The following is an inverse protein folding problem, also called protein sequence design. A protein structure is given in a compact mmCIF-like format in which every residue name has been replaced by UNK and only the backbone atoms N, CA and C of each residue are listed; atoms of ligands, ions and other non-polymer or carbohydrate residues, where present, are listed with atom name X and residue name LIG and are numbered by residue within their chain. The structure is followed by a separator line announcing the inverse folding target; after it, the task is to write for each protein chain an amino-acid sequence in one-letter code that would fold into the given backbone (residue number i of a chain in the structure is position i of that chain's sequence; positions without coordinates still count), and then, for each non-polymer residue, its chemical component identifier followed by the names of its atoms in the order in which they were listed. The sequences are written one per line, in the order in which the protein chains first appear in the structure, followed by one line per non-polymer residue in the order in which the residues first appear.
data_IF_452661001827
#
_entry.id   IF_452661001827
#
_cell.length_a   1.000
_cell.length_b   1.000
_cell.length_c   1.000
_cell.angle_alpha   90.00
_cell.angle_beta   90.00
_cell.angle_gamma   90.00
#
_symmetry.space_group_name_H-M   'P 1'
#
loop_
_entity.id
_entity.type
_entity.pdbx_description
1 polymer ?
#
# COMPACT_ATOMS: atom_id res chain seq x y z
N UNK A 1 -12.11 -43.43 37.47
CA UNK A 1 -13.36 -42.73 37.87
C UNK A 1 -13.04 -42.02 36.75
N UNK A 2 -13.93 -41.70 35.45
CA UNK A 2 -14.53 -40.71 34.44
C UNK A 2 -14.65 -39.36 34.67
N UNK A 3 -13.75 -38.36 34.62
CA UNK A 3 -13.92 -36.94 34.51
C UNK A 3 -14.17 -36.45 33.53
N UNK A 4 -15.51 -36.09 33.23
CA UNK A 4 -15.88 -35.82 32.06
C UNK A 4 -16.06 -33.89 32.23
N UNK A 5 -15.54 -33.54 31.68
CA UNK A 5 -15.31 -31.88 31.47
C UNK A 5 -15.38 -31.21 30.57
N UNK A 6 -16.72 -31.67 29.75
CA UNK A 6 -17.38 -31.01 28.46
C UNK A 6 -18.76 -30.42 28.78
N UNK A 7 -18.46 -29.68 29.91
CA UNK A 7 -20.11 -28.80 29.93
C UNK A 7 -19.42 -27.42 30.60
N UNK A 8 -19.15 -26.57 29.35
CA UNK A 8 -19.54 -25.25 29.64
C UNK A 8 -19.02 -24.40 28.61
N UNK A 9 -18.97 -25.16 27.34
CA UNK A 9 -18.90 -24.13 26.24
C UNK A 9 -19.97 -22.92 26.07
N UNK A 10 -19.91 -21.23 25.80
CA UNK A 10 -20.70 -21.04 25.67
C UNK A 10 -21.06 -21.23 24.21
N UNK A 11 -22.82 -21.77 24.25
CA UNK A 11 -23.83 -21.97 23.01
C UNK A 11 -24.17 -20.68 22.52
N UNK A 12 -24.28 -19.94 21.04
CA UNK A 12 -25.00 -19.03 21.04
C UNK A 12 -26.61 -19.46 20.81
N UNK A 13 -27.62 -18.48 21.13
CA UNK A 13 -28.69 -18.36 21.01
C UNK A 13 -29.12 -18.95 20.05
N UNK A 14 -30.02 -20.06 19.42
CA UNK A 14 -30.89 -20.34 18.24
C UNK A 14 -31.07 -19.41 17.05
N UNK A 15 -31.18 -18.01 17.79
CA UNK A 15 -31.88 -17.13 16.92
C UNK A 15 -30.76 -16.41 16.59
N UNK A 16 -29.41 -16.06 17.33
CA UNK A 16 -28.19 -15.58 17.10
C UNK A 16 -27.58 -16.29 15.80
N UNK A 17 -27.61 -17.37 16.07
CA UNK A 17 -26.71 -18.73 15.05
C UNK A 17 -27.91 -19.07 13.53
N UNK A 18 -29.24 -18.58 13.72
CA UNK A 18 -30.22 -18.21 12.93
C UNK A 18 -30.08 -17.39 11.96
N UNK A 19 -29.60 -16.45 12.23
CA UNK A 19 -29.06 -14.55 11.90
C UNK A 19 -27.55 -14.54 11.14
N UNK A 20 -26.84 -15.26 12.21
CA UNK A 20 -25.36 -15.60 10.92
C UNK A 20 -25.42 -16.77 10.07
N UNK A 21 -26.33 -17.80 9.95
CA UNK A 21 -26.33 -18.67 9.22
C UNK A 21 -27.03 -17.52 7.90
N UNK A 22 -28.26 -17.22 7.89
CA UNK A 22 -28.82 -16.26 6.85
C UNK A 22 -27.67 -14.93 6.43
N UNK A 23 -27.16 -14.29 7.53
CA UNK A 23 -25.95 -13.61 6.61
C UNK A 23 -24.95 -14.18 5.77
N UNK A 24 -24.37 -15.30 6.29
CA UNK A 24 -23.15 -16.58 5.37
C UNK A 24 -24.25 -16.70 4.38
N UNK A 25 -25.23 -17.18 4.12
CA UNK A 25 -26.26 -17.34 3.09
C UNK A 25 -26.19 -16.25 1.85
N UNK A 26 -26.43 -14.88 2.46
CA UNK A 26 -26.92 -13.69 1.53
C UNK A 26 -25.23 -13.78 1.15
N UNK A 27 -24.29 -13.55 1.97
CA UNK A 27 -23.03 -13.29 1.62
C UNK A 27 -22.62 -14.18 -0.23
N UNK A 28 -22.71 -15.66 0.50
CA UNK A 28 -23.07 -16.38 -0.69
C UNK A 28 -23.47 -16.54 -2.26
N UNK A 29 -24.69 -15.88 -2.20
CA UNK A 29 -25.75 -15.20 -3.27
C UNK A 29 -24.98 -14.37 -3.65
N UNK A 30 -24.21 -13.09 -3.17
CA UNK A 30 -23.58 -12.17 -4.05
C UNK A 30 -22.40 -12.95 -4.59
N UNK A 31 -21.56 -13.97 -4.14
CA UNK A 31 -21.03 -14.68 -4.81
C UNK A 31 -20.85 -15.30 -6.36
N UNK A 32 -22.17 -15.84 -6.28
CA UNK A 32 -22.89 -16.58 -8.10
C UNK A 32 -23.37 -16.14 -8.61
N UNK A 33 -23.37 -14.80 -8.92
CA UNK A 33 -24.48 -13.47 -9.75
C UNK A 33 -23.58 -12.80 -10.49
N UNK A 34 -21.63 -12.74 -10.03
CA UNK A 34 -21.26 -12.00 -11.03
C UNK A 34 -20.10 -12.72 -11.68
N UNK A 35 -20.85 -12.93 -13.18
CA UNK A 35 -19.92 -13.28 -14.44
C UNK A 35 -18.46 -12.76 -14.47
N UNK A 36 -17.66 -13.43 -14.84
CA UNK A 36 -16.37 -13.04 -15.43
C UNK A 36 -15.25 -11.98 -15.14
N UNK A 37 -15.92 -11.29 -13.89
CA UNK A 37 -15.22 -10.19 -13.86
C UNK A 37 -13.82 -10.37 -12.82
N UNK A 38 -12.83 -10.51 -12.88
CA UNK A 38 -11.62 -10.97 -12.64
C UNK A 38 -10.92 -9.91 -11.77
N UNK A 39 -11.93 -8.76 -11.46
CA UNK A 39 -11.59 -6.90 -11.30
C UNK A 39 -12.36 -7.12 -9.86
N UNK A 40 -12.99 -7.78 -9.48
CA UNK A 40 -13.93 -8.05 -8.03
C UNK A 40 -13.26 -8.46 -7.07
N UNK A 41 -12.42 -8.07 -6.62
CA UNK A 41 -11.30 -7.78 -5.12
C UNK A 41 -12.65 -7.40 -4.08
N UNK A 42 -13.80 -8.28 -3.93
CA UNK A 42 -14.56 -7.35 -3.34
C UNK A 42 -15.03 -8.38 -1.79
N UNK A 43 -14.53 -9.08 -1.62
CA UNK A 43 -14.74 -10.24 -0.71
C UNK A 43 -13.70 -11.22 -0.32
N UNK A 44 -12.47 -11.09 -0.19
CA UNK A 44 -11.03 -11.72 0.11
C UNK A 44 -10.67 -11.15 1.45
N UNK A 45 -11.50 -11.66 2.25
CA UNK A 45 -11.49 -12.26 4.08
C UNK A 45 -11.17 -10.85 4.65
N UNK A 46 -11.97 -10.43 5.48
CA UNK A 46 -11.48 -9.57 7.15
C UNK A 46 -10.57 -10.67 8.02
N UNK A 47 -9.13 -10.11 7.51
CA UNK A 47 -7.88 -10.24 8.37
C UNK A 47 -7.19 -9.61 7.93
N UNK A 48 -8.00 -7.93 8.27
CA UNK A 48 -7.12 -6.65 7.88
C UNK A 48 -5.93 -6.17 8.62
N UNK A 49 -4.97 -6.77 7.92
CA UNK A 49 -3.66 -6.36 7.89
C UNK A 49 -3.72 -4.86 7.69
N UNK A 50 -3.47 -4.23 9.03
CA UNK A 50 -3.50 -2.92 9.84
C UNK A 50 -3.27 -1.84 8.75
N UNK A 51 -3.72 -2.13 7.18
CA UNK A 51 -3.49 -1.01 6.34
C UNK A 51 -4.81 -0.25 5.71
N UNK A 52 -4.12 0.84 5.75
CA UNK A 52 -5.30 1.71 5.45
C UNK A 52 -5.49 2.38 3.90
N UNK A 53 -6.68 1.65 3.25
CA UNK A 53 -7.12 1.79 2.09
C UNK A 53 -7.42 3.19 1.55
N UNK A 54 -6.96 3.89 0.24
CA UNK A 54 -7.34 5.29 -0.17
C UNK A 54 -8.52 5.07 -0.79
N UNK A 55 -9.40 6.41 -0.77
CA UNK A 55 -10.05 6.58 -1.47
C UNK A 55 -10.43 6.43 -3.07
N UNK A 56 -10.85 5.83 -3.56
CA UNK A 56 -10.74 5.83 -5.03
C UNK A 56 -10.09 7.08 -5.61
N UNK A 57 -10.94 8.13 -5.27
CA UNK A 57 -10.25 9.59 -6.05
C UNK A 57 -8.73 9.90 -5.43
N UNK A 58 -8.52 9.90 -4.21
CA UNK A 58 -7.33 9.65 -3.76
C UNK A 58 -6.45 8.97 -4.30
N UNK A 59 -6.74 7.42 -4.36
CA UNK A 59 -5.63 6.81 -5.46
C UNK A 59 -5.65 7.07 -6.81
N UNK A 60 -6.61 7.75 -7.14
CA UNK A 60 -6.45 7.77 -8.86
C UNK A 60 -5.13 9.55 -8.69
N UNK A 61 -5.25 10.07 -7.90
CA UNK A 61 -4.78 11.45 -8.27
C UNK A 61 -3.13 10.71 -7.63
N UNK A 62 -2.91 9.97 -6.56
CA UNK A 62 -1.69 9.56 -6.73
C UNK A 62 -0.98 8.95 -7.78
N UNK A 63 -2.16 8.25 -8.39
CA UNK A 63 -1.43 7.65 -9.74
C UNK A 63 -0.63 8.33 -10.74
N UNK A 64 -1.98 9.50 -11.11
CA UNK A 64 -1.77 10.41 -11.85
C UNK A 64 -0.56 10.98 -11.75
N UNK A 65 0.21 11.93 -10.56
CA UNK A 65 1.02 12.20 -10.21
C UNK A 65 2.44 11.38 -10.34
N UNK A 66 2.54 10.18 -10.07
CA UNK A 66 3.19 9.30 -10.33
C UNK A 66 3.57 8.66 -11.84
N UNK A 67 2.56 8.34 -12.51
CA UNK A 67 2.78 8.92 -14.44
C UNK A 67 3.33 10.07 -14.41
N UNK A 68 2.88 10.99 -14.07
CA UNK A 68 3.42 12.07 -14.78
C UNK A 68 4.54 12.30 -14.29
N UNK A 69 4.90 12.20 -13.25
CA UNK A 69 6.52 11.78 -12.44
C UNK A 69 7.80 10.80 -13.25
N UNK A 70 6.70 9.71 -13.51
CA UNK A 70 8.00 8.52 -14.07
C UNK A 70 8.24 8.90 -15.74
N UNK A 71 7.04 9.83 -16.33
CA UNK A 71 7.30 10.27 -17.38
C UNK A 71 7.11 9.18 -18.50
N UNK A 72 7.25 9.24 -20.01
CA UNK A 72 6.92 8.54 -21.19
C UNK A 72 7.66 6.87 -20.90
N UNK A 73 6.82 5.59 -20.80
CA UNK A 73 8.30 4.10 -21.11
C UNK A 73 8.80 4.29 -19.64
N UNK A 74 8.46 4.89 -18.64
CA UNK A 74 8.82 5.12 -17.12
C UNK A 74 8.28 4.41 -16.28
N UNK A 75 9.50 3.54 -15.22
CA UNK A 75 9.14 2.84 -14.45
C UNK A 75 8.87 2.91 -12.77
N UNK A 76 7.54 2.69 -12.46
CA UNK A 76 6.86 2.60 -11.16
C UNK A 76 6.71 1.75 -10.23
N UNK A 77 7.68 1.73 -8.95
CA UNK A 77 7.31 1.36 -7.80
C UNK A 77 6.35 1.82 -7.25
N UNK A 78 5.45 0.84 -6.57
CA UNK A 78 4.43 0.90 -5.43
C UNK A 78 5.39 0.35 -4.13
N UNK A 79 5.30 0.56 -3.27
CA UNK A 79 5.85 0.00 -1.82
C UNK A 79 4.79 0.71 -0.52
N UNK A 80 4.40 -1.02 -0.40
CA UNK A 80 3.47 -0.87 0.53
C UNK A 80 1.81 -0.13 0.11
N UNK A 81 1.48 -0.13 -0.90
CA UNK A 81 0.39 1.56 -1.59
C UNK A 81 -0.45 0.48 -2.72
N UNK A 82 -1.34 -0.06 -2.16
CA UNK A 82 -2.11 -1.14 -3.06
C UNK A 82 -3.07 -0.98 -3.87
N UNK A 83 -3.89 0.46 -3.02
CA UNK A 83 -4.85 1.05 -3.62
C UNK A 83 -4.58 1.75 -5.00
N UNK A 84 -2.99 2.67 -4.82
CA UNK A 84 -2.42 3.75 -5.89
C UNK A 84 -1.95 2.57 -7.59
N UNK A 85 -1.44 1.35 -6.53
CA UNK A 85 -1.29 0.01 -7.52
C UNK A 85 -2.29 -0.28 -8.37
N UNK A 86 -3.39 -0.48 -8.49
CA UNK A 86 -4.72 -0.51 -8.45
C UNK A 86 -5.26 0.17 -9.94
N UNK A 87 -5.13 1.86 -9.23
CA UNK A 87 -5.61 3.01 -9.92
C UNK A 87 -4.56 2.73 -11.42
N UNK A 88 -3.33 2.68 -11.14
CA UNK A 88 -2.09 2.41 -12.09
C UNK A 88 -2.01 1.09 -13.36
N UNK A 89 -3.13 0.78 -12.43
CA UNK A 89 -3.44 -0.62 -13.58
C UNK A 89 -4.58 -0.43 -14.68
N UNK A 90 -5.38 0.13 -14.05
CA UNK A 90 -6.38 0.86 -14.98
C UNK A 90 -6.26 1.92 -15.58
N UNK A 91 -5.28 2.96 -15.51
CA UNK A 91 -4.85 3.56 -16.54
C UNK A 91 -4.10 3.13 -18.00
N UNK A 92 -3.31 3.58 -18.65
CA UNK A 92 -2.94 3.16 -19.60
C UNK A 92 -1.48 2.80 -19.63
N UNK A 93 -1.47 1.29 -19.53
CA UNK A 93 -0.34 0.75 -19.46
C UNK A 93 0.84 0.73 -19.98
N UNK A 94 0.52 0.97 -21.50
CA UNK A 94 0.97 1.12 -22.90
C UNK A 94 2.51 2.54 -22.60
N UNK A 95 2.04 3.16 -21.28
CA UNK A 95 2.93 4.64 -21.25
C UNK A 95 3.75 4.36 -20.28
N UNK A 96 3.65 3.08 -19.42
CA UNK A 96 4.72 3.12 -17.85
C UNK A 96 4.80 1.25 -17.27
N UNK A 97 5.68 1.27 -17.14
CA UNK A 97 5.64 -0.30 -16.05
C UNK A 97 5.44 0.09 -14.72
N UNK A 98 5.07 -0.62 -14.30
CA UNK A 98 4.48 -0.51 -12.62
C UNK A 98 4.74 -2.01 -12.16
N UNK A 99 5.32 -1.97 -10.49
CA UNK A 99 5.75 -3.02 -9.93
C UNK A 99 5.09 -2.80 -8.30
N UNK A 100 4.33 -3.65 -7.75
CA UNK A 100 3.84 -3.64 -6.76
C UNK A 100 4.64 -4.78 -5.33
N UNK A 101 5.27 -4.13 -4.35
CA UNK A 101 6.13 -4.28 -3.54
C UNK A 101 5.16 -4.50 -1.96
N UNK A 102 4.52 -5.87 -1.89
CA UNK A 102 3.83 -5.80 -0.67
C UNK A 102 4.39 -7.12 -0.04
N UNK A 103 3.65 -7.20 1.11
CA UNK A 103 4.00 -8.19 2.21
C UNK A 103 2.76 -9.35 2.29
N UNK A 104 1.08 -9.08 1.19
CA UNK A 104 0.33 -9.55 1.18
C UNK A 104 0.76 -10.61 0.19
N UNK A 105 0.51 -11.79 0.23
CA UNK A 105 0.59 -12.84 -0.96
C UNK A 105 -0.70 -12.48 -1.55
N UNK A 106 -1.68 -12.41 -1.42
CA UNK A 106 -2.71 -12.01 -2.03
C UNK A 106 -2.95 -11.50 -3.65
N UNK A 107 -1.35 -10.92 -3.43
CA UNK A 107 -1.22 -9.79 -4.91
C UNK A 107 -0.84 -10.47 -5.19
N UNK A 108 0.37 -11.85 -5.40
CA UNK A 108 0.59 -12.95 -6.30
C UNK A 108 -0.54 -13.52 -7.28
N UNK A 109 -1.61 -12.53 -7.71
CA UNK A 109 -1.86 -12.82 -8.55
C UNK A 109 -1.51 -12.16 -9.83
N UNK A 110 -0.79 -11.08 -9.70
CA UNK A 110 -0.43 -9.90 -10.75
C UNK A 110 0.81 -10.77 -10.73
N UNK A 111 1.44 -11.74 -10.76
CA UNK A 111 2.46 -12.51 -11.49
C UNK A 111 3.89 -11.74 -11.36
N UNK A 112 3.93 -11.38 -12.68
CA UNK A 112 5.62 -10.99 -12.73
C UNK A 112 5.58 -9.26 -12.13
N UNK A 113 4.96 -8.63 -12.29
CA UNK A 113 4.73 -7.54 -11.29
C UNK A 113 4.63 -7.19 -9.90
N UNK A 114 3.95 -8.64 -8.99
CA UNK A 114 4.25 -8.60 -7.63
C UNK A 114 5.66 -9.05 -7.35
N UNK A 115 6.35 -8.45 -6.32
CA UNK A 115 7.49 -8.40 -5.61
C UNK A 115 6.73 -8.65 -3.74
N UNK A 116 7.27 -10.21 -3.44
CA UNK A 116 7.04 -10.10 -1.91
C UNK A 116 8.17 -9.30 -1.36
N UNK A 117 7.92 -8.44 -0.76
CA UNK A 117 8.39 -7.36 0.04
C UNK A 117 7.99 -7.98 1.64
N UNK A 118 9.08 -8.08 2.61
CA UNK A 118 8.76 -7.79 3.51
C UNK A 118 9.85 -6.51 4.55
N UNK A 119 9.45 -5.53 4.82
CA UNK A 119 9.98 -4.30 5.35
C UNK A 119 11.15 -4.74 6.67
N UNK A 120 10.83 -5.55 7.30
CA UNK A 120 12.00 -5.80 8.13
C UNK A 120 13.41 -6.55 7.55
N UNK A 121 13.12 -6.72 6.59
CA UNK A 121 14.25 -7.13 5.37
C UNK A 121 14.04 -6.28 3.99
N UNK A 122 14.34 -4.96 4.05
CA UNK A 122 13.99 -3.60 3.44
C UNK A 122 15.01 -3.84 1.74
N UNK A 123 16.04 -4.44 2.12
CA UNK A 123 16.83 -5.48 0.92
C UNK A 123 17.00 -6.09 0.23
N UNK A 124 16.34 -7.66 1.16
CA UNK A 124 16.15 -8.39 0.63
C UNK A 124 14.94 -8.70 -0.73
N UNK A 125 15.23 -8.24 -1.75
CA UNK A 125 14.77 -8.15 -3.05
C UNK A 125 14.98 -9.03 -3.49
N UNK A 126 14.13 -10.07 -4.87
CA UNK A 126 14.93 -10.83 -6.09
C UNK A 126 15.89 -10.01 -6.91
N UNK A 127 16.91 -11.13 -7.38
CA UNK A 127 17.87 -10.55 -8.41
C UNK A 127 17.29 -9.48 -9.54
N UNK A 128 15.94 -10.02 -10.14
CA UNK A 128 15.47 -9.54 -11.17
C UNK A 128 15.10 -7.93 -11.05
N UNK A 129 15.46 -7.48 -9.45
CA UNK A 129 14.93 -6.23 -8.85
C UNK A 129 16.60 -5.31 -8.98
N UNK A 130 17.02 -4.25 -10.28
CA UNK A 130 18.31 -4.00 -10.40
C UNK A 130 18.16 -2.74 -9.20
N UNK A 131 19.25 -2.39 -8.44
CA UNK A 131 19.28 -0.87 -7.86
C UNK A 131 19.01 0.37 -8.63
N UNK A 132 18.18 1.39 -8.71
CA UNK A 132 18.03 2.51 -8.78
C UNK A 132 17.08 2.25 -10.61
N UNK A 133 16.31 1.30 -10.35
CA UNK A 133 15.34 1.07 -11.73
C UNK A 133 14.54 1.28 -11.91
N UNK A 134 13.54 2.09 -10.97
CA UNK A 134 12.53 2.97 -10.93
C UNK A 134 12.73 4.41 -11.30
N UNK A 135 11.84 5.18 -11.80
CA UNK A 135 11.93 6.37 -12.30
C UNK A 135 11.42 6.97 -11.16
N UNK A 136 10.22 6.68 -10.21
CA UNK A 136 9.18 7.08 -9.57
C UNK A 136 9.10 5.67 -8.34
N UNK A 137 9.75 6.40 -7.37
CA UNK A 137 9.20 5.33 -6.21
C UNK A 137 7.85 5.90 -5.21
N UNK A 138 6.31 5.36 -5.31
CA UNK A 138 5.53 5.19 -4.54
C UNK A 138 5.67 4.81 -3.01
N UNK A 139 5.93 5.13 -2.10
CA UNK A 139 5.58 4.24 -0.40
C UNK A 139 4.70 4.82 0.31
N UNK A 140 3.85 3.97 0.67
CA UNK A 140 3.10 3.96 2.02
C UNK A 140 3.18 3.20 2.87
N UNK A 141 4.20 3.56 4.00
CA UNK A 141 4.51 2.22 5.19
C UNK A 141 3.78 1.94 5.71
N UNK A 142 3.29 0.23 6.05
CA UNK A 142 2.10 -0.17 7.50
C UNK A 142 2.11 0.84 8.51
N UNK A 143 3.14 1.17 8.84
CA UNK A 143 3.48 2.08 10.35
C UNK A 143 4.04 3.30 10.50
N UNK A 144 3.58 4.07 11.05
CA UNK A 144 4.35 5.10 11.13
C UNK A 144 5.44 5.46 12.31
N UNK A 145 6.19 4.36 12.76
CA UNK A 145 7.11 4.11 13.50
C UNK A 145 8.70 4.82 12.90
N UNK A 146 9.57 5.35 13.57
CA UNK A 146 10.68 5.41 13.49
C UNK A 146 11.57 4.60 12.85
N UNK A 147 11.24 3.17 13.30
CA UNK A 147 11.90 1.95 12.47
C UNK A 147 11.33 1.84 11.19
N UNK A 148 10.08 1.84 11.15
CA UNK A 148 9.23 1.27 10.22
C UNK A 148 9.68 2.16 8.98
N UNK A 149 9.97 3.58 9.23
CA UNK A 149 10.21 4.97 8.10
C UNK A 149 11.69 4.61 7.72
N UNK A 150 12.58 4.31 8.50
CA UNK A 150 14.01 3.98 8.50
C UNK A 150 14.09 2.63 7.31
N UNK A 151 13.42 1.89 7.98
CA UNK A 151 14.06 0.67 6.95
C UNK A 151 12.81 0.70 5.60
N UNK A 152 11.96 1.33 5.48
CA UNK A 152 11.15 1.37 4.41
C UNK A 152 12.01 3.12 3.02
N UNK A 153 12.94 3.52 4.18
CA UNK A 153 13.59 4.56 3.06
C UNK A 153 14.83 3.95 2.96
N UNK A 154 15.26 3.09 3.27
CA UNK A 154 16.46 2.00 3.34
C UNK A 154 15.64 1.03 1.63
N UNK A 155 14.24 0.89 1.46
CA UNK A 155 13.93 0.17 0.27
C UNK A 155 13.86 1.25 -0.96
N UNK A 156 13.51 2.53 -0.40
CA UNK A 156 12.75 3.60 -1.32
C UNK A 156 14.80 3.94 -2.31
N UNK A 157 15.44 4.15 -1.55
CA UNK A 157 16.72 4.46 -1.78
C UNK A 157 17.12 3.66 -2.48
N UNK A 158 17.71 2.27 -2.50
CA UNK A 158 17.95 0.60 -3.38
C UNK A 158 17.02 1.49 -4.66
N UNK A 159 15.76 1.63 -4.26
CA UNK A 159 14.96 1.33 -5.63
C UNK A 159 14.97 2.44 -6.86
N UNK A 160 14.94 3.92 -6.34
CA UNK A 160 14.45 4.96 -6.63
C UNK A 160 16.01 5.73 -7.87
N UNK A 161 15.53 5.93 -9.08
CA UNK A 161 16.76 6.97 -9.60
C UNK A 161 16.79 8.38 -9.40
N UNK A 162 15.94 8.79 -8.01
CA UNK A 162 15.88 9.86 -7.95
C UNK A 162 14.61 10.77 -7.53
N UNK A 163 13.55 10.29 -7.64
CA UNK A 163 11.88 10.76 -7.63
C UNK A 163 11.45 9.66 -6.42
N UNK A 164 10.80 10.27 -5.75
CA UNK A 164 10.13 10.02 -4.73
C UNK A 164 8.66 10.31 -4.40
N UNK A 165 7.43 9.41 -3.87
CA UNK A 165 6.15 10.07 -3.06
C UNK A 165 6.43 9.38 -2.16
N UNK A 166 6.16 9.89 -0.53
CA UNK A 166 5.96 9.35 0.56
C UNK A 166 4.77 9.69 0.67
N UNK A 167 3.45 8.41 0.97
CA UNK A 167 2.54 8.62 2.06
C UNK A 167 2.35 8.69 3.22
N UNK A 168 2.16 9.47 3.90
CA UNK A 168 2.18 9.12 5.47
C UNK A 168 1.46 9.75 6.06
N UNK A 169 0.55 9.16 7.34
CA UNK A 169 -0.15 10.25 8.16
C UNK A 169 0.73 10.75 9.03
N UNK A 170 -0.18 11.93 9.60
CA UNK A 170 0.89 13.18 10.61
C UNK A 170 1.32 12.46 11.45
N UNK A 171 2.57 12.20 11.63
CA UNK A 171 3.38 11.99 13.23
C UNK A 171 3.75 13.57 13.71
N UNK A 172 2.80 13.11 14.87
CA UNK A 172 3.28 14.63 15.38
C UNK A 172 4.36 14.24 16.13
N UNK A 173 6.16 14.52 15.88
CA UNK A 173 7.00 14.50 16.26
C UNK A 173 6.99 15.55 16.87
N UNK A 174 7.39 15.97 18.61
CA UNK A 174 7.45 16.44 19.11
C UNK A 174 7.67 18.05 18.69
N UNK A 175 7.34 18.83 18.89
CA UNK A 175 7.82 20.65 19.22
C UNK A 175 8.73 20.96 18.10
N UNK A 176 9.02 20.29 17.23
CA UNK A 176 9.32 20.65 15.88
C UNK A 176 8.37 21.41 14.98
N UNK A 177 8.59 22.90 14.53
CA UNK A 177 7.72 23.62 13.62
C UNK A 177 7.39 23.00 12.27
N UNK A 178 6.92 23.41 11.35
CA UNK A 178 6.47 22.33 10.00
C UNK A 178 7.63 23.40 9.35
N UNK A 179 8.63 22.54 8.63
CA UNK A 179 9.45 23.35 7.35
C UNK A 179 8.28 23.12 6.58
N UNK A 180 8.11 24.35 6.77
CA UNK A 180 7.54 24.84 4.86
C UNK A 180 8.59 25.02 3.87
N UNK A 181 9.18 24.29 2.87
CA UNK A 181 10.14 24.68 2.48
C UNK A 181 9.83 25.06 1.00
N UNK A 182 9.52 26.43 1.14
CA UNK A 182 9.03 27.19 -0.70
C UNK A 182 10.57 27.31 -0.92
N UNK A 183 11.10 26.93 -1.89
CA UNK A 183 11.80 27.21 -3.16
C UNK A 183 12.98 28.22 -2.87
N UNK A 184 14.47 28.45 -2.98
CA UNK A 184 15.00 28.82 -4.24
C UNK A 184 16.34 27.99 -3.93
N UNK A 185 16.94 27.42 -4.63
CA UNK A 185 18.33 27.02 -5.43
C UNK A 185 19.29 28.12 -5.70
N UNK A 186 20.50 27.97 -4.61
CA UNK A 186 21.50 28.79 -5.49
C UNK A 186 22.68 27.67 -6.15
N UNK A 187 23.25 28.25 -7.10
CA UNK A 187 24.01 27.32 -7.77
C UNK A 187 25.73 27.67 -7.12
N UNK A 188 25.92 26.38 -6.33
CA UNK A 188 27.51 25.98 -6.34
C UNK A 188 27.04 25.13 -5.40
N UNK A 189 27.71 23.68 -5.69
CA UNK A 189 28.26 22.45 -5.05
C UNK A 189 29.55 22.62 -4.47
N UNK A 190 29.54 21.93 -3.42
CA UNK A 190 30.19 20.55 -3.26
C UNK A 190 29.82 19.84 -1.99
N UNK A 191 29.78 18.49 -2.14
CA UNK A 191 29.64 17.26 -0.94
C UNK A 191 28.22 17.02 -0.61
N UNK A 192 27.79 16.01 -1.06
CA UNK A 192 26.29 15.73 -0.85
C UNK A 192 25.24 15.12 0.13
N UNK A 193 24.76 15.92 1.13
CA UNK A 193 23.49 14.87 1.36
C UNK A 193 22.40 14.97 0.45
N UNK A 194 22.18 13.67 -0.01
CA UNK A 194 21.04 13.31 -1.23
C UNK A 194 19.86 13.95 -0.24
N UNK A 195 19.44 15.07 -0.73
CA UNK A 195 18.02 15.50 -0.65
C UNK A 195 17.60 15.82 -2.61
N UNK A 196 16.73 15.20 -2.99
CA UNK A 196 16.08 15.52 -4.42
C UNK A 196 14.55 15.45 -4.47
N UNK A 197 14.33 16.63 -4.53
CA UNK A 197 12.63 16.55 -4.94
C UNK A 197 11.18 15.82 -4.32
N UNK A 198 10.63 16.15 -3.21
CA UNK A 198 9.68 15.72 -2.71
C UNK A 198 8.59 16.57 -3.03
N UNK A 199 7.61 15.46 -3.13
CA UNK A 199 5.93 15.70 -2.98
C UNK A 199 5.06 15.30 -1.97
N UNK A 200 5.45 15.81 -0.61
CA UNK A 200 5.05 15.53 0.27
C UNK A 200 3.21 15.61 0.71
N UNK A 201 2.54 14.13 0.10
CA UNK A 201 0.76 14.37 -0.08
C UNK A 201 0.68 14.31 1.37
N UNK A 202 0.41 15.47 1.76
CA UNK A 202 -1.07 15.32 3.54
C UNK A 202 -2.24 15.35 2.92
N UNK A 203 -2.24 14.08 3.00
CA UNK A 203 -3.96 13.62 2.46
C UNK A 203 -4.86 13.26 3.59
N UNK A 204 -6.09 13.43 4.04
CA UNK A 204 -6.97 13.21 5.46
C UNK A 204 -7.04 11.65 4.95
N UNK A 205 -7.13 10.87 5.56
CA UNK A 205 -7.37 9.71 5.58
C UNK A 205 -8.97 9.92 6.27
N UNK A 206 -9.74 9.76 5.45
CA UNK A 206 -10.99 9.91 6.48
C UNK A 206 -11.47 8.90 7.45
N UNK A 207 -11.35 8.35 8.37
CA UNK A 207 -12.48 7.69 9.31
C UNK A 207 -13.35 7.78 8.91
N UNK A 208 -14.32 6.36 8.09
CA UNK A 208 -15.75 5.86 7.57
C UNK A 208 -16.54 7.07 8.86
N UNK A 209 -17.18 7.84 9.08
CA UNK A 209 -18.19 8.19 9.72
C UNK A 209 -19.72 6.89 9.70
N UNK A 210 -20.16 7.07 11.24
CA UNK A 210 -20.84 6.00 11.52
C UNK A 210 -22.51 6.52 10.51
#
# INVERSE_FOLDING_TARGET
MSNSEDEDLPQLSSHALAALQEFYAEQKQYTDLGGDDKYNIGIIEENWLSQFWYTPETALRLAEEAVAAAGEGGRIACVSAPSVYQKLRELHREDFSVCIFEYDHRFAIYGEEFIFYDYNNPVDLPEKIAAHSFDIVIADPPYLSEECLRKTSETIKYLTRGKILLCTGRCRIGNTPPVTLNKALPRSAPQSPICTVGLRCCLPLRAGEK
#
